data_IF_559851009384
#
_entry.id   IF_559851009384
#
_cell.length_a   1.000
_cell.length_b   1.000
_cell.length_c   1.000
_cell.angle_alpha   90.00
_cell.angle_beta   90.00
_cell.angle_gamma   90.00
#
_symmetry.space_group_name_H-M   'P 1'
#
loop_
_entity.id
_entity.type
_entity.pdbx_description
1 polymer ?
#
# COMPACT_ATOMS: atom_id res chain seq x y z
N UNK A 1 34.74 -21.14 23.22
CA UNK A 1 33.83 -20.34 24.49
C UNK A 1 33.69 -19.38 24.51
N UNK A 2 34.56 -18.45 23.89
CA UNK A 2 34.09 -16.89 23.79
C UNK A 2 33.53 -16.80 22.73
N UNK A 3 33.79 -17.17 21.43
CA UNK A 3 32.76 -17.50 19.91
C UNK A 3 30.77 -17.72 20.58
N UNK A 4 31.11 -18.63 20.97
CA UNK A 4 29.84 -19.14 21.59
C UNK A 4 28.85 -17.94 22.57
N UNK A 5 29.78 -17.29 23.14
CA UNK A 5 28.92 -16.59 24.03
C UNK A 5 28.55 -15.10 23.72
N UNK A 6 29.60 -14.85 22.49
CA UNK A 6 28.92 -13.49 22.11
C UNK A 6 27.72 -13.94 21.05
N UNK A 7 27.92 -15.32 20.70
CA UNK A 7 26.71 -15.75 19.52
C UNK A 7 25.30 -15.65 20.34
N UNK A 8 25.55 -16.16 21.72
CA UNK A 8 23.87 -16.22 22.80
C UNK A 8 23.73 -14.65 23.02
N UNK A 9 24.79 -14.28 23.33
CA UNK A 9 24.64 -12.81 23.65
C UNK A 9 23.78 -11.68 22.20
N UNK A 10 24.20 -12.09 20.88
CA UNK A 10 23.72 -11.67 20.14
C UNK A 10 21.81 -11.94 20.02
N UNK A 11 22.09 -13.31 19.69
CA UNK A 11 20.57 -13.79 19.72
C UNK A 11 19.99 -13.36 20.76
N UNK A 12 19.57 -12.93 21.89
CA UNK A 12 19.24 -12.61 22.84
C UNK A 12 18.79 -11.30 22.79
N UNK A 13 19.60 -10.45 22.01
CA UNK A 13 19.44 -9.14 22.10
C UNK A 13 18.51 -9.48 20.90
N UNK A 14 18.53 -10.00 19.85
CA UNK A 14 17.86 -9.95 18.44
C UNK A 14 16.11 -10.67 18.72
N UNK A 15 16.04 -11.23 19.60
CA UNK A 15 14.74 -11.67 20.29
C UNK A 15 14.45 -10.54 21.06
N UNK A 16 14.94 -10.05 22.12
CA UNK A 16 14.76 -8.59 22.53
C UNK A 16 14.15 -7.29 21.74
N UNK A 17 14.70 -7.28 20.89
CA UNK A 17 14.42 -6.01 19.75
C UNK A 17 13.21 -6.76 18.20
N UNK A 18 13.06 -8.04 18.49
CA UNK A 18 12.34 -8.29 17.58
C UNK A 18 10.63 -8.50 18.45
N UNK A 19 10.38 -9.04 19.75
CA UNK A 19 9.48 -8.95 20.76
C UNK A 19 8.91 -7.42 21.17
N UNK A 20 10.07 -6.54 21.16
CA UNK A 20 9.55 -5.00 21.28
C UNK A 20 9.01 -4.48 20.10
N UNK A 21 9.06 -4.94 18.88
CA UNK A 21 8.46 -4.46 17.49
C UNK A 21 7.59 -5.21 17.81
N UNK A 22 7.15 -6.55 17.65
CA UNK A 22 5.76 -7.16 17.48
C UNK A 22 5.05 -6.79 18.55
N UNK A 23 5.56 -6.28 19.65
CA UNK A 23 4.42 -5.77 20.73
C UNK A 23 4.26 -4.51 20.44
N UNK A 24 4.77 -3.46 19.39
CA UNK A 24 4.21 -2.00 19.21
C UNK A 24 5.19 -1.05 20.44
N UNK A 25 6.14 -1.48 21.17
CA UNK A 25 7.05 -1.12 21.97
C UNK A 25 7.96 -0.31 21.10
N UNK A 26 8.56 -0.23 20.12
CA UNK A 26 9.80 -0.19 19.57
C UNK A 26 9.09 0.16 17.98
N UNK A 27 9.66 1.14 17.30
CA UNK A 27 9.12 1.53 16.27
C UNK A 27 10.41 1.04 14.48
N UNK A 28 9.76 1.40 13.37
CA UNK A 28 10.56 1.06 12.53
C UNK A 28 12.03 1.21 12.54
N UNK A 29 12.00 2.68 12.99
CA UNK A 29 12.98 4.10 12.96
C UNK A 29 13.75 3.22 14.12
N UNK A 30 13.61 2.83 15.33
CA UNK A 30 14.20 2.42 16.48
C UNK A 30 15.08 0.93 16.34
N UNK A 31 13.93 0.03 16.02
CA UNK A 31 14.48 -1.11 15.54
C UNK A 31 15.82 -0.88 13.95
N UNK A 32 15.81 -0.02 13.33
CA UNK A 32 17.06 0.12 12.74
C UNK A 32 17.85 0.70 13.19
N UNK A 33 17.90 2.20 14.03
CA UNK A 33 19.20 2.37 14.97
C UNK A 33 19.39 1.63 15.63
N UNK A 34 19.10 0.40 16.41
CA UNK A 34 19.36 -0.72 17.30
C UNK A 34 20.12 -1.91 16.56
N UNK A 35 19.72 -2.16 15.11
CA UNK A 35 20.38 -3.24 14.21
C UNK A 35 21.46 -2.47 13.61
N UNK A 36 21.86 -1.01 12.92
CA UNK A 36 22.92 -0.96 12.93
C UNK A 36 24.02 -0.28 14.02
N UNK A 37 23.96 -0.41 15.35
CA UNK A 37 24.68 -0.38 16.27
C UNK A 37 24.96 -1.77 16.83
N UNK A 38 24.28 -2.61 16.99
CA UNK A 38 24.09 -4.15 17.48
C UNK A 38 25.00 -4.92 16.14
N UNK A 39 24.85 -4.96 15.20
CA UNK A 39 24.83 -6.04 14.48
C UNK A 39 25.81 -5.06 13.37
N UNK A 40 26.96 -6.39 12.70
CA UNK A 40 28.14 -6.15 11.47
C UNK A 40 27.81 -6.91 10.00
N UNK A 41 27.99 -6.36 9.22
CA UNK A 41 27.63 -7.32 7.97
C UNK A 41 27.67 -8.57 7.96
N UNK A 42 29.12 -9.28 8.92
CA UNK A 42 29.36 -10.37 8.58
C UNK A 42 28.10 -11.09 10.01
N UNK A 43 27.29 -10.43 10.51
CA UNK A 43 26.45 -11.40 12.06
C UNK A 43 25.15 -10.69 11.10
N UNK A 44 24.63 -10.02 11.05
CA UNK A 44 23.41 -9.36 10.45
C UNK A 44 22.56 -10.88 9.84
N UNK A 45 23.11 -11.59 8.66
CA UNK A 45 22.56 -12.57 8.92
C UNK A 45 21.48 -13.67 10.04
N UNK A 46 22.37 -12.90 11.31
CA UNK A 46 21.49 -13.87 12.37
C UNK A 46 20.44 -13.18 13.46
N UNK A 47 20.00 -11.70 12.38
CA UNK A 47 18.72 -10.81 12.68
C UNK A 47 18.02 -11.46 12.36
N UNK A 48 18.43 -11.14 10.52
CA UNK A 48 17.42 -11.97 9.39
C UNK A 48 16.78 -13.25 9.79
N UNK A 49 17.75 -14.24 9.91
CA UNK A 49 17.42 -15.63 10.57
C UNK A 49 16.69 -15.60 11.68
N UNK A 50 16.72 -15.31 12.51
CA UNK A 50 15.68 -15.20 13.64
C UNK A 50 14.45 -14.60 13.24
N UNK A 51 14.48 -13.47 12.59
CA UNK A 51 13.17 -12.89 12.15
C UNK A 51 12.39 -14.06 11.79
N UNK A 52 13.16 -14.20 10.27
CA UNK A 52 12.54 -15.66 9.72
C UNK A 52 12.19 -16.82 10.36
N UNK A 53 12.55 -17.37 11.62
CA UNK A 53 12.17 -18.38 12.79
C UNK A 53 10.68 -18.07 13.24
N UNK A 54 11.15 -16.76 13.27
CA UNK A 54 9.64 -16.05 14.28
C UNK A 54 8.40 -15.97 14.05
N UNK A 55 8.89 -15.54 12.44
CA UNK A 55 7.79 -16.04 11.50
C UNK A 55 7.41 -17.13 11.14
N UNK A 56 7.77 -18.31 11.64
CA UNK A 56 7.31 -19.53 11.68
C UNK A 56 6.26 -19.81 12.80
N UNK A 57 6.16 -18.75 13.68
CA UNK A 57 5.26 -18.95 15.17
C UNK A 57 3.87 -19.17 14.15
N UNK A 58 2.76 -19.87 15.37
CA UNK A 58 1.57 -19.93 14.86
C UNK A 58 1.22 -18.80 15.37
N UNK A 59 1.40 -17.33 15.59
CA UNK A 59 0.54 -16.17 16.11
C UNK A 59 0.24 -15.32 15.45
N UNK A 60 -0.94 -15.56 15.09
CA UNK A 60 -1.52 -14.65 14.12
C UNK A 60 -1.12 -12.94 14.06
N UNK A 61 -0.80 -12.43 12.64
CA UNK A 61 -0.08 -11.24 12.20
C UNK A 61 1.36 -11.32 12.55
N UNK A 62 2.11 -11.94 13.02
CA UNK A 62 3.28 -11.96 13.20
C UNK A 62 3.84 -12.02 11.95
N UNK A 63 3.83 -12.93 11.06
CA UNK A 63 4.21 -13.11 9.74
C UNK A 63 3.98 -11.81 9.06
N UNK A 64 3.21 -10.71 9.03
CA UNK A 64 3.11 -9.90 7.97
C UNK A 64 4.06 -8.54 9.40
N UNK A 65 3.88 -8.54 9.98
CA UNK A 65 4.82 -7.60 10.84
C UNK A 65 5.88 -8.06 11.00
N UNK A 66 6.47 -9.16 10.63
CA UNK A 66 8.31 -9.88 10.53
C UNK A 66 8.19 -9.39 9.03
N UNK A 67 7.18 -9.61 7.84
CA UNK A 67 7.33 -8.97 6.07
C UNK A 67 7.62 -7.54 6.22
N UNK A 68 6.56 -7.02 7.03
CA UNK A 68 6.89 -5.43 6.75
C UNK A 68 8.02 -4.86 7.35
N UNK A 69 8.35 -5.54 8.80
CA UNK A 69 9.94 -4.84 9.51
C UNK A 69 10.81 -5.20 8.39
N UNK A 70 11.42 -6.17 7.97
CA UNK A 70 12.30 -6.63 7.13
C UNK A 70 12.31 -6.41 5.84
N UNK A 71 11.16 -5.69 4.95
CA UNK A 71 11.05 -4.99 3.93
C UNK A 71 11.01 -3.25 4.47
N UNK A 72 10.71 -2.78 5.68
CA UNK A 72 11.24 -1.54 5.80
C UNK A 72 12.77 -1.63 6.24
N UNK A 73 13.82 -2.50 6.56
CA UNK A 73 15.07 -1.94 7.00
C UNK A 73 15.81 -2.59 5.71
N UNK A 74 15.08 -3.15 4.88
CA UNK A 74 15.53 -2.98 3.15
C UNK A 74 15.47 -1.76 2.03
N UNK A 75 14.09 -1.37 2.58
CA UNK A 75 14.10 0.53 2.41
C UNK A 75 15.19 1.57 2.40
N UNK A 76 15.22 0.77 4.07
CA UNK A 76 16.53 1.76 4.68
C UNK A 76 17.82 1.67 4.27
N UNK A 77 18.04 0.41 3.41
CA UNK A 77 19.47 0.05 3.31
C UNK A 77 20.23 -0.69 4.15
N UNK A 78 19.51 -1.08 5.34
CA UNK A 78 20.32 -1.80 6.21
C UNK A 78 20.65 -3.17 5.96
N UNK A 79 19.42 -3.61 5.60
CA UNK A 79 19.76 -4.82 5.33
C UNK A 79 19.67 -5.50 3.50
N UNK A 80 20.27 -5.62 2.92
CA UNK A 80 20.42 -6.18 1.49
C UNK A 80 19.53 -7.46 1.08
N UNK A 81 18.66 -7.50 -0.27
CA UNK A 81 17.95 -8.54 -0.71
C UNK A 81 18.87 -9.91 -0.35
N UNK A 82 20.30 -9.75 -0.96
CA UNK A 82 21.22 -10.89 -0.67
C UNK A 82 21.09 -11.45 0.76
N UNK A 83 21.12 -10.90 1.80
CA UNK A 83 21.34 -11.32 2.78
C UNK A 83 20.33 -11.90 3.17
N UNK A 84 19.11 -11.33 2.36
CA UNK A 84 17.52 -12.48 2.85
C UNK A 84 17.38 -13.73 1.69
N UNK A 85 18.39 -13.67 1.38
CA UNK A 85 17.80 -14.89 -0.14
C UNK A 85 19.16 -16.30 0.64
N UNK A 86 20.63 -15.72 1.72
CA UNK A 86 21.05 -16.09 1.69
C UNK A 86 20.61 -17.07 3.39
N UNK A 87 19.96 -15.91 4.38
CA UNK A 87 19.16 -16.56 5.18
C UNK A 87 17.74 -17.75 4.84
N UNK A 88 17.05 -17.36 3.86
CA UNK A 88 16.06 -18.25 3.65
C UNK A 88 16.74 -19.80 2.90
N UNK A 89 17.60 -19.24 2.50
CA UNK A 89 18.35 -20.90 2.20
C UNK A 89 18.57 -21.74 3.21
N UNK A 90 19.04 -21.07 4.22
CA UNK A 90 19.36 -22.20 5.18
C UNK A 90 18.17 -22.84 5.72
N UNK A 91 16.94 -21.95 5.95
CA UNK A 91 15.55 -22.54 6.10
C UNK A 91 14.85 -23.23 5.44
N UNK A 92 15.20 -23.62 3.64
CA UNK A 92 14.40 -24.18 2.92
C UNK A 92 15.41 -25.35 3.17
N UNK A 93 16.73 -25.22 2.93
CA UNK A 93 17.32 -26.93 3.19
C UNK A 93 16.76 -27.72 4.28
N UNK A 94 16.15 -27.02 5.35
CA UNK A 94 15.60 -27.98 6.42
C UNK A 94 13.95 -27.84 6.73
N UNK A 95 13.66 -27.56 5.31
CA UNK A 95 12.15 -27.23 5.57
C UNK A 95 10.86 -28.28 5.82
N UNK A 96 11.91 -29.49 5.07
CA UNK A 96 10.64 -31.01 4.99
C UNK A 96 10.89 -31.38 6.82
N UNK A 97 12.12 -31.06 7.38
CA UNK A 97 12.53 -31.53 8.74
C UNK A 97 11.65 -30.41 9.91
N UNK A 98 11.36 -29.29 9.38
CA UNK A 98 10.58 -28.05 10.07
C UNK A 98 9.32 -28.62 9.80
N UNK A 99 8.53 -29.04 8.68
CA UNK A 99 7.51 -29.34 8.79
C UNK A 99 6.73 -30.33 9.04
N UNK A 100 7.78 -31.09 9.80
CA UNK A 100 7.09 -32.60 11.01
C UNK A 100 6.39 -31.88 12.25
N UNK A 101 7.09 -31.04 12.40
CA UNK A 101 6.90 -29.87 14.22
C UNK A 101 5.47 -28.99 13.57
N UNK A 102 5.94 -28.56 12.43
CA UNK A 102 5.40 -27.20 11.55
C UNK A 102 4.49 -27.24 10.21
N UNK A 103 3.32 -28.00 10.00
CA UNK A 103 2.68 -28.60 9.15
C UNK A 103 2.33 -27.39 8.56
N UNK A 104 2.13 -26.39 8.61
CA UNK A 104 2.43 -24.90 8.07
C UNK A 104 3.15 -23.90 7.59
N UNK A 105 4.24 -24.51 7.77
CA UNK A 105 5.53 -23.92 7.42
C UNK A 105 5.80 -22.99 6.06
N UNK A 106 5.10 -23.94 4.87
CA UNK A 106 5.19 -23.26 3.63
C UNK A 106 4.43 -22.17 3.55
N UNK A 107 2.56 -22.10 4.25
CA UNK A 107 1.53 -20.87 4.33
C UNK A 107 2.47 -20.03 5.27
N UNK A 108 3.30 -19.99 5.99
CA UNK A 108 4.15 -19.74 7.23
C UNK A 108 5.41 -18.34 6.55
N UNK A 109 5.95 -19.06 5.49
CA UNK A 109 7.26 -18.68 5.32
C UNK A 109 6.64 -17.91 3.61
N UNK A 110 5.81 -17.83 3.18
CA UNK A 110 4.24 -17.25 2.29
C UNK A 110 4.31 -16.15 2.98
N UNK A 111 3.38 -16.28 4.12
CA UNK A 111 2.78 -14.55 4.65
C UNK A 111 3.98 -13.84 5.02
N UNK A 112 5.33 -14.46 5.18
CA UNK A 112 6.04 -13.39 5.38
C UNK A 112 6.99 -12.74 4.65
N UNK A 113 6.96 -13.74 3.50
CA UNK A 113 7.10 -13.19 2.02
C UNK A 113 6.52 -12.37 1.31
N UNK A 114 5.22 -12.37 1.42
CA UNK A 114 4.46 -11.35 0.85
C UNK A 114 4.27 -9.95 1.07
N UNK A 115 4.66 -9.37 1.97
CA UNK A 115 5.02 -7.50 2.56
C UNK A 115 6.21 -6.99 1.19
N UNK A 116 7.48 -8.40 1.30
CA UNK A 116 8.45 -8.35 0.85
C UNK A 116 8.68 -8.06 -0.82
N UNK A 117 7.93 -9.15 -1.08
CA UNK A 117 7.56 -8.86 -2.69
C UNK A 117 6.72 -8.20 -3.14
N UNK A 118 5.49 -8.17 -2.06
CA UNK A 118 4.45 -6.68 -2.98
C UNK A 118 5.26 -5.49 -2.56
N UNK A 119 6.19 -5.23 -1.83
CA UNK A 119 7.33 -3.76 -1.77
C UNK A 119 8.71 -4.16 -2.63
N UNK A 120 8.11 -5.06 -3.69
CA UNK A 120 9.59 -5.41 -4.74
C UNK A 120 10.87 -5.22 -4.38
N UNK A 121 11.13 -5.67 -3.33
CA UNK A 121 12.15 -5.68 -2.45
C UNK A 121 13.28 -7.04 -3.13
N UNK A 122 12.35 -8.06 -3.11
CA UNK A 122 13.08 -9.23 -3.73
C UNK A 122 11.86 -9.84 -4.29
N UNK A 123 11.89 -10.55 -5.72
CA UNK A 123 11.32 -11.00 -6.95
C UNK A 123 11.81 -12.70 -7.19
N UNK A 124 11.08 -13.13 -7.85
CA UNK A 124 10.97 -14.93 -7.85
C UNK A 124 12.42 -15.51 -8.15
N UNK A 125 13.38 -14.66 -8.89
CA UNK A 125 14.65 -14.88 -9.53
C UNK A 125 15.57 -14.86 -7.81
N UNK A 126 15.20 -14.14 -7.08
CA UNK A 126 15.69 -14.44 -5.84
C UNK A 126 15.41 -15.49 -5.13
N UNK A 127 13.72 -15.82 -5.07
CA UNK A 127 13.65 -16.80 -4.51
C UNK A 127 14.21 -17.76 -4.92
N UNK A 128 14.04 -17.98 -6.22
CA UNK A 128 14.97 -19.25 -6.96
C UNK A 128 16.13 -19.48 -6.53
N UNK A 129 16.68 -18.84 -6.50
CA UNK A 129 18.18 -18.60 -5.58
C UNK A 129 18.09 -19.13 -4.10
N UNK A 130 17.22 -18.29 -3.24
CA UNK A 130 17.06 -19.41 -2.19
C UNK A 130 16.63 -20.80 -1.95
N UNK A 131 15.66 -21.06 -3.25
CA UNK A 131 15.42 -22.55 -3.39
C UNK A 131 16.63 -23.02 -3.55
N UNK A 132 17.74 -22.85 -4.10
CA UNK A 132 18.32 -23.97 -4.99
C UNK A 132 19.13 -24.93 -4.13
N UNK A 133 19.15 -24.95 -2.69
CA UNK A 133 19.44 -26.12 -1.47
C UNK A 133 18.41 -27.37 -2.15
N UNK A 134 17.02 -26.74 -2.49
CA UNK A 134 15.64 -27.96 -2.65
C UNK A 134 15.26 -27.69 -4.04
N UNK A 135 16.29 -26.98 -4.82
CA UNK A 135 15.53 -27.05 -6.73
C UNK A 135 15.27 -28.32 -6.74
N UNK A 136 14.42 -28.52 -7.87
CA UNK A 136 13.40 -29.80 -8.15
C UNK A 136 13.08 -30.84 -7.43
N UNK A 137 13.00 -30.45 -5.79
CA UNK A 137 12.34 -31.33 -4.85
C UNK A 137 10.59 -31.04 -4.72
N UNK A 138 10.15 -32.10 -4.10
CA UNK A 138 8.56 -31.35 -3.87
C UNK A 138 8.77 -29.95 -2.51
N UNK A 139 9.86 -29.93 -1.87
CA UNK A 139 9.97 -28.27 -0.88
C UNK A 139 9.58 -27.15 -1.59
N UNK A 140 10.70 -27.33 -2.75
CA UNK A 140 10.71 -26.30 -3.43
C UNK A 140 9.23 -25.99 -4.33
N UNK A 141 8.58 -27.26 -4.93
CA UNK A 141 6.86 -26.89 -5.14
C UNK A 141 6.13 -26.15 -3.88
N UNK A 142 6.12 -26.67 -2.71
CA UNK A 142 5.57 -26.37 -1.64
C UNK A 142 5.53 -25.28 -1.02
N UNK A 143 6.78 -24.61 -1.68
CA UNK A 143 7.19 -23.01 -1.08
C UNK A 143 6.84 -21.96 -2.05
N UNK A 144 7.21 -23.04 -3.32
CA UNK A 144 6.39 -21.43 -4.54
C UNK A 144 4.86 -21.44 -4.74
N UNK A 145 3.69 -22.60 -4.31
CA UNK A 145 2.61 -22.53 -4.26
C UNK A 145 2.19 -21.33 -3.38
N UNK A 146 2.29 -21.85 -2.39
CA UNK A 146 1.43 -20.72 -1.46
C UNK A 146 1.60 -19.15 -1.21
N UNK A 147 2.98 -18.96 -1.92
CA UNK A 147 3.77 -17.59 -1.85
C UNK A 147 2.86 -16.60 -3.48
N UNK A 148 2.94 -17.73 -4.44
CA UNK A 148 1.90 -17.33 -5.54
C UNK A 148 0.56 -16.88 -5.19
N UNK A 149 -0.02 -18.31 -4.80
CA UNK A 149 -1.62 -17.69 -4.70
C UNK A 149 -1.93 -16.72 -3.34
N UNK A 150 -1.12 -16.66 -2.67
CA UNK A 150 -1.28 -15.84 -1.79
C UNK A 150 -0.90 -13.87 -1.69
N UNK A 151 0.19 -13.64 -2.54
CA UNK A 151 0.02 -12.68 -3.35
C UNK A 151 -0.48 -12.31 -4.39
N UNK A 152 -1.45 -13.18 -4.85
CA UNK A 152 -2.30 -13.21 -6.27
C UNK A 152 -4.19 -12.72 -5.06
N UNK A 153 -3.84 -13.20 -3.99
CA UNK A 153 -5.14 -13.07 -3.27
C UNK A 153 -5.30 -11.50 -2.62
N UNK A 154 -3.99 -10.90 -2.47
CA UNK A 154 -3.68 -10.03 -1.77
C UNK A 154 -4.47 -8.31 -2.63
N UNK A 155 -5.07 -7.81 -2.42
CA UNK A 155 -6.35 -6.86 -2.64
C UNK A 155 -5.42 -5.54 -3.39
N UNK A 156 -3.98 -5.54 -3.17
CA UNK A 156 -3.17 -4.30 -3.38
C UNK A 156 -2.24 -4.97 -4.45
N UNK A 157 -1.89 -6.19 -4.67
CA UNK A 157 -1.53 -7.40 -6.15
C UNK A 157 -2.29 -7.61 -7.27
N UNK A 158 -2.96 -8.82 -6.61
CA UNK A 158 -3.85 -9.10 -7.63
C UNK A 158 -2.96 -10.43 -8.70
N UNK A 159 -3.99 -11.04 -9.50
CA UNK A 159 -3.13 -12.45 -10.23
C UNK A 159 -2.09 -11.15 -11.43
N UNK A 160 -2.81 -10.17 -11.38
CA UNK A 160 -1.62 -9.16 -12.78
C UNK A 160 -0.09 -8.90 -12.07
N UNK A 161 -0.21 -8.17 -11.23
CA UNK A 161 1.06 -8.01 -10.42
C UNK A 161 1.76 -9.18 -10.06
N UNK A 162 1.20 -10.44 -9.88
CA UNK A 162 2.03 -11.72 -9.59
C UNK A 162 2.77 -12.36 -11.26
N UNK A 163 1.81 -12.00 -12.59
CA UNK A 163 2.14 -12.55 -13.42
C UNK A 163 3.11 -11.32 -14.09
N UNK A 164 3.24 -10.07 -14.02
CA UNK A 164 4.47 -8.91 -14.32
C UNK A 164 5.53 -9.58 -13.03
N UNK A 165 5.66 -9.45 -12.08
CA UNK A 165 6.44 -9.97 -11.17
C UNK A 165 7.13 -11.48 -11.39
N UNK A 166 6.58 -12.30 -11.87
CA UNK A 166 6.99 -13.77 -12.47
C UNK A 166 7.52 -13.67 -13.70
N UNK A 167 7.19 -12.86 -14.58
CA UNK A 167 7.59 -12.97 -16.12
C UNK A 167 9.24 -11.91 -16.02
N UNK A 168 9.01 -10.93 -14.95
CA UNK A 168 10.30 -9.83 -14.98
C UNK A 168 11.49 -10.46 -14.47
N UNK A 169 10.83 -11.73 -13.65
CA UNK A 169 11.70 -12.58 -13.13
C UNK A 169 12.54 -13.46 -13.78
N UNK A 170 12.05 -13.33 -15.12
CA UNK A 170 12.66 -14.56 -16.04
C UNK A 170 13.10 -16.18 -15.45
N UNK A 171 12.17 -16.79 -14.74
CA UNK A 171 12.50 -17.96 -13.99
C UNK A 171 11.37 -18.85 -14.63
N UNK A 172 11.62 -20.29 -14.77
CA UNK A 172 10.58 -21.17 -15.50
C UNK A 172 10.37 -21.92 -13.79
N UNK A 173 8.42 -22.46 -14.28
CA UNK A 173 8.36 -22.96 -12.47
C UNK A 173 8.96 -24.55 -12.81
N UNK A 174 9.79 -25.42 -14.05
CA UNK A 174 10.61 -26.07 -14.22
C UNK A 174 11.73 -26.33 -13.36
N UNK A 175 12.49 -25.02 -12.78
CA UNK A 175 13.02 -24.56 -12.06
C UNK A 175 12.75 -25.30 -10.64
N UNK A 176 11.93 -24.66 -10.58
CA UNK A 176 11.05 -25.68 -9.19
C UNK A 176 10.69 -27.36 -8.59
N UNK A 177 10.12 -26.99 -9.82
CA UNK A 177 9.21 -28.64 -9.96
C UNK A 177 10.31 -29.60 -10.11
N UNK A 178 9.40 -30.93 -9.11
CA UNK A 178 10.30 -31.94 -9.80
C UNK A 178 10.08 -32.31 -11.03
N UNK A 179 11.24 -33.42 -11.31
CA UNK A 179 11.16 -33.86 -13.40
C UNK A 179 10.07 -34.52 -13.65
N UNK A 180 9.55 -35.63 -12.90
CA UNK A 180 8.33 -36.55 -12.60
C UNK A 180 6.80 -35.69 -12.59
N UNK A 181 6.80 -34.48 -12.16
CA UNK A 181 6.10 -33.46 -11.73
C UNK A 181 5.75 -32.93 -13.05
N UNK A 182 4.39 -32.85 -13.91
CA UNK A 182 4.13 -32.07 -15.09
C UNK A 182 3.45 -30.47 -14.52
N UNK A 183 4.41 -29.61 -15.23
CA UNK A 183 3.96 -28.31 -15.07
C UNK A 183 2.36 -27.68 -14.98
N UNK A 184 1.55 -28.66 -15.97
CA UNK A 184 0.27 -28.26 -16.75
C UNK A 184 -0.81 -28.42 -15.12
N UNK A 185 -0.49 -29.24 -15.38
CA UNK A 185 -0.86 -30.44 -13.67
C UNK A 185 -0.92 -29.09 -12.19
N UNK A 186 0.16 -29.32 -11.92
CA UNK A 186 0.41 -28.16 -10.85
C UNK A 186 0.36 -26.63 -11.04
N UNK A 187 -0.42 -26.53 -12.37
CA UNK A 187 -0.78 -24.68 -12.27
C UNK A 187 -2.33 -25.26 -11.69
N UNK A 188 -2.88 -26.25 -12.47
CA UNK A 188 -4.15 -26.40 -12.47
C UNK A 188 -4.99 -26.89 -10.84
N UNK A 189 -3.65 -27.93 -10.17
CA UNK A 189 -4.01 -28.15 -8.58
C UNK A 189 -3.62 -26.94 -7.39
N UNK A 190 -3.37 -26.41 -8.40
CA UNK A 190 -2.51 -24.90 -7.09
C UNK A 190 -3.70 -23.18 -7.79
N UNK A 191 -4.28 -23.55 -8.66
CA UNK A 191 -5.27 -22.30 -9.29
C UNK A 191 -4.38 -20.98 -10.05
N UNK A 192 -3.21 -21.82 -10.45
CA UNK A 192 -1.46 -20.67 -10.67
C UNK A 192 -2.24 -20.46 -12.12
N UNK A 193 -3.40 -20.43 -13.30
CA UNK A 193 -3.80 -20.56 -14.10
C UNK A 193 -3.03 -18.92 -14.67
N UNK A 194 -3.36 -18.12 -13.93
CA UNK A 194 -2.57 -16.30 -13.93
C UNK A 194 -0.77 -16.77 -14.69
N UNK A 195 -0.36 -17.59 -14.29
CA UNK A 195 0.81 -17.50 -14.96
C UNK A 195 1.29 -18.10 -16.42
N UNK A 196 0.12 -18.62 -16.89
CA UNK A 196 0.00 -18.99 -18.44
C UNK A 196 -0.94 -18.71 -19.31
N UNK A 197 -0.41 -19.09 -20.64
CA UNK A 197 -1.62 -18.11 -21.42
C UNK A 197 -0.79 -17.07 -22.10
N UNK A 198 -1.07 -16.61 -23.68
CA UNK A 198 -1.14 -15.49 -24.21
C UNK A 198 -0.98 -14.81 -22.34
N UNK A 199 -0.32 -13.52 -22.55
CA UNK A 199 -0.80 -12.55 -21.65
C UNK A 199 -2.26 -12.20 -21.93
N UNK A 200 -3.42 -12.27 -20.45
CA UNK A 200 -4.78 -11.63 -21.12
C UNK A 200 -4.66 -10.79 -22.17
N UNK A 201 -5.15 -11.35 -23.27
CA UNK A 201 -5.01 -10.58 -24.44
C UNK A 201 -4.65 -8.66 -24.27
N UNK A 202 -3.90 -8.34 -24.48
CA UNK A 202 -3.78 -7.22 -23.62
C UNK A 202 -4.76 -6.53 -24.19
N UNK A 203 -5.64 -5.99 -22.97
CA UNK A 203 -6.47 -4.98 -23.45
C UNK A 203 -5.78 -3.52 -22.69
N UNK A 204 -5.72 -2.52 -24.02
CA UNK A 204 -4.78 -1.77 -22.70
C UNK A 204 -5.42 -0.61 -22.00
N UNK A 205 -6.44 -1.13 -21.97
CA UNK A 205 -7.44 -0.90 -20.79
C UNK A 205 -7.35 -2.02 -19.49
N UNK A 206 -7.09 -2.79 -19.58
CA UNK A 206 -7.13 -3.68 -18.16
C UNK A 206 -5.55 -3.23 -17.61
N UNK A 207 -4.44 -2.79 -18.05
CA UNK A 207 -3.46 -2.65 -17.37
C UNK A 207 -3.47 -1.28 -16.89
N UNK A 208 -4.68 -0.72 -16.63
CA UNK A 208 -4.95 0.79 -16.17
C UNK A 208 -5.45 0.21 -14.36
N UNK A 209 -4.41 1.07 -13.50
CA UNK A 209 -5.04 0.72 -11.79
C UNK A 209 -5.93 1.32 -12.19
N UNK A 210 -7.08 0.50 -11.06
CA UNK A 210 -8.74 1.00 -10.86
C UNK A 210 -8.40 2.22 -9.96
N UNK A 211 -9.60 3.35 -10.07
CA UNK A 211 -9.52 4.16 -9.87
C UNK A 211 -9.30 4.36 -7.87
N UNK A 212 -9.10 2.93 -7.17
CA UNK A 212 -9.20 2.87 -5.74
C UNK A 212 -7.46 2.64 -5.64
N UNK A 213 -6.81 2.11 -6.68
CA UNK A 213 -5.77 1.95 -6.88
C UNK A 213 -4.62 2.83 -6.82
N UNK A 214 -4.94 3.69 -7.85
CA UNK A 214 -4.67 5.39 -8.52
C UNK A 214 -4.93 6.21 -7.30
N UNK A 215 -6.00 6.12 -6.08
CA UNK A 215 -6.23 7.23 -5.27
C UNK A 215 -5.40 6.38 -4.30
N UNK A 216 -5.29 5.09 -3.95
CA UNK A 216 -4.07 5.08 -2.71
C UNK A 216 -2.53 5.21 -3.24
N UNK A 217 -2.33 5.19 -4.34
CA UNK A 217 -1.06 5.69 -4.93
C UNK A 217 -0.73 7.53 -4.83
N UNK A 218 -2.07 8.08 -5.29
CA UNK A 218 -1.76 9.22 -5.13
C UNK A 218 -1.98 9.60 -3.68
N UNK A 219 -2.44 8.97 -2.73
CA UNK A 219 -2.25 9.67 -1.13
C UNK A 219 -0.96 8.83 -1.02
N UNK A 220 -0.30 8.00 -1.19
CA UNK A 220 1.13 7.65 -0.99
C UNK A 220 2.00 8.95 -1.41
N UNK A 221 2.16 9.19 -2.46
CA UNK A 221 2.89 10.32 -3.13
C UNK A 221 2.59 11.85 -2.52
N UNK A 222 2.16 12.03 -2.36
CA UNK A 222 1.44 13.12 -1.06
C UNK A 222 1.75 13.05 0.36
N UNK A 223 1.74 11.85 0.58
CA UNK A 223 2.58 11.63 2.29
C UNK A 223 3.67 11.53 1.90
N UNK A 224 4.05 11.40 0.95
CA UNK A 224 5.67 11.31 0.82
C UNK A 224 6.37 12.33 0.08
N UNK A 225 5.49 13.82 0.30
CA UNK A 225 5.73 14.89 -0.58
C UNK A 225 6.22 15.26 -1.41
N UNK A 226 6.03 14.68 -2.38
CA UNK A 226 6.38 14.29 -3.69
C UNK A 226 6.08 15.38 -4.40
N UNK A 227 7.46 15.71 -4.99
CA UNK A 227 7.31 16.77 -6.41
C UNK A 227 5.76 17.23 -7.19
N UNK A 228 5.66 18.12 -6.93
CA UNK A 228 4.48 18.72 -8.09
C UNK A 228 4.84 17.88 -9.43
N UNK A 229 6.09 17.62 -10.24
CA UNK A 229 5.66 17.22 -11.37
C UNK A 229 6.05 15.79 -10.71
N UNK A 230 6.66 14.95 -9.95
CA UNK A 230 6.08 13.93 -10.15
C UNK A 230 4.59 13.07 -10.17
N UNK A 231 4.06 14.22 -9.03
CA UNK A 231 2.59 13.72 -9.01
C UNK A 231 1.97 13.65 -10.59
N UNK A 232 2.53 15.04 -11.01
CA UNK A 232 1.63 15.52 -12.57
C UNK A 232 2.26 14.08 -13.48
N UNK A 233 3.35 13.95 -13.36
CA UNK A 233 4.10 12.24 -14.05
C UNK A 233 3.35 11.02 -14.16
N UNK A 234 2.93 10.71 -12.77
CA UNK A 234 1.93 9.78 -12.18
C UNK A 234 0.80 9.42 -12.66
N UNK A 235 -0.18 10.86 -12.93
CA UNK A 235 -1.34 11.19 -13.15
C UNK A 235 -1.47 11.39 -14.62
N UNK A 236 -0.33 11.49 -15.07
CA UNK A 236 -0.06 11.44 -16.80
C UNK A 236 -0.08 9.98 -17.52
N UNK A 237 0.50 9.49 -16.17
CA UNK A 237 1.20 8.41 -16.70
C UNK A 237 0.11 6.86 -16.65
N UNK A 238 -0.54 6.95 -15.48
CA UNK A 238 -1.43 6.22 -14.63
C UNK A 238 -3.12 6.24 -14.96
N UNK A 239 -3.25 7.77 -15.14
CA UNK A 239 -5.04 8.00 -15.42
C UNK A 239 -5.27 8.45 -17.14
N UNK A 240 -4.50 8.99 -17.73
CA UNK A 240 -4.71 9.61 -19.34
C UNK A 240 -5.44 10.31 -19.12
N UNK A 241 -6.27 9.73 -20.63
CA UNK A 241 -7.55 11.02 -20.40
C UNK A 241 -9.10 10.77 -19.63
N UNK A 242 -8.34 9.47 -18.64
CA UNK A 242 -9.80 9.51 -17.75
C UNK A 242 -9.33 10.66 -16.77
N UNK A 243 -8.65 11.73 -16.72
CA UNK A 243 -8.12 12.60 -15.78
C UNK A 243 -9.39 13.78 -16.24
N UNK A 244 -10.85 13.95 -17.13
CA UNK A 244 -11.22 14.25 -17.21
C UNK A 244 -12.84 13.43 -16.38
N UNK A 245 -12.71 12.25 -16.34
CA UNK A 245 -14.27 11.69 -15.53
C UNK A 245 -13.73 12.06 -14.18
N UNK A 246 -15.46 12.56 -13.84
CA UNK A 246 -15.68 12.88 -12.21
C UNK A 246 -14.93 12.00 -11.27
N UNK A 247 -15.00 10.66 -11.50
CA UNK A 247 -14.32 9.64 -10.62
C UNK A 247 -12.77 10.15 -10.31
N UNK A 248 -12.09 10.01 -11.48
CA UNK A 248 -10.50 10.50 -11.29
C UNK A 248 -10.25 12.09 -10.00
N UNK A 249 -11.86 12.81 -10.45
CA UNK A 249 -11.84 14.10 -9.19
C UNK A 249 -11.84 13.57 -8.31
N UNK A 250 -13.26 12.81 -7.82
CA UNK A 250 -13.45 12.16 -6.86
C UNK A 250 -11.81 11.57 -5.55
N UNK A 251 -11.32 10.74 -6.93
CA UNK A 251 -9.90 9.97 -6.01
C UNK A 251 -9.28 10.80 -5.74
N UNK A 252 -8.50 12.29 -7.10
CA UNK A 252 -7.79 13.04 -6.51
C UNK A 252 -7.97 14.04 -5.02
N UNK A 253 -8.87 14.16 -5.22
CA UNK A 253 -9.69 15.21 -3.94
C UNK A 253 -9.66 14.86 -2.63
N UNK A 254 -9.91 12.94 -2.56
CA UNK A 254 -10.08 12.29 -1.70
C UNK A 254 -8.72 11.86 -0.86
N UNK A 255 -7.63 11.90 -1.79
CA UNK A 255 -6.11 11.69 -1.56
C UNK A 255 -5.37 12.86 -0.93
N UNK A 256 -5.99 14.20 -1.39
CA UNK A 256 -5.40 15.09 -1.21
C UNK A 256 -5.83 15.65 0.32
N UNK A 257 -6.97 15.58 0.59
CA UNK A 257 -7.56 15.74 1.89
C UNK A 257 -7.32 15.08 2.76
N UNK A 258 -7.19 13.51 2.41
CA UNK A 258 -7.13 12.69 3.58
C UNK A 258 -5.59 12.92 3.84
N UNK A 259 -4.36 13.11 2.88
CA UNK A 259 -3.27 13.46 3.50
C UNK A 259 -2.69 14.69 4.11
N UNK A 260 -3.90 15.58 4.47
CA UNK A 260 -3.78 16.59 5.55
C UNK A 260 -4.24 16.70 6.42
N UNK A 261 -4.68 15.26 6.43
CA UNK A 261 -6.04 15.04 7.69
C UNK A 261 -5.01 14.08 8.93
N UNK A 262 -4.65 14.35 10.15
CA UNK A 262 -3.91 13.82 10.93
C UNK A 262 -4.34 13.69 12.53
N UNK A 263 -3.97 12.91 13.63
CA UNK A 263 -4.74 12.95 14.78
C UNK A 263 -5.85 12.65 15.15
N UNK A 264 -5.98 11.64 16.50
CA UNK A 264 -7.36 11.33 16.96
C UNK A 264 -8.65 12.02 16.72
N UNK A 265 -8.33 13.68 16.76
CA UNK A 265 -9.01 14.24 16.31
C UNK A 265 -10.14 15.00 14.79
N UNK A 266 -8.60 13.96 13.62
CA UNK A 266 -8.81 14.18 12.50
C UNK A 266 -8.62 16.29 11.79
N UNK A 267 -7.52 16.44 12.54
CA UNK A 267 -7.27 17.93 11.89
C UNK A 267 -6.85 18.10 11.23
N UNK A 268 -7.12 19.32 10.30
CA UNK A 268 -6.34 19.62 9.26
C UNK A 268 -5.40 20.11 9.19
N UNK A 269 -4.57 19.96 8.50
CA UNK A 269 -3.26 21.01 8.32
C UNK A 269 -3.46 21.57 7.06
N UNK A 270 -3.86 22.96 7.14
CA UNK A 270 -4.54 24.12 6.09
C UNK A 270 -2.75 24.30 5.32
N UNK A 271 -1.79 24.08 6.05
CA UNK A 271 -0.85 24.57 5.50
C UNK A 271 0.09 23.70 4.37
N UNK A 272 -0.37 21.90 4.79
CA UNK A 272 -0.14 21.21 3.36
C UNK A 272 -1.08 21.39 2.78
N UNK A 273 -2.51 21.45 3.11
CA UNK A 273 -3.43 21.26 2.07
C UNK A 273 -3.21 22.82 1.08
N UNK A 274 -2.65 23.93 1.45
CA UNK A 274 -2.34 25.15 0.25
C UNK A 274 -1.50 24.70 -0.56
N UNK A 275 -0.43 23.44 -0.01
CA UNK A 275 0.95 23.36 -1.50
C UNK A 275 0.25 22.74 -2.14
N UNK A 276 -1.34 21.78 -2.42
CA UNK A 276 -1.88 20.99 -3.85
C UNK A 276 -2.87 22.06 -4.36
N UNK A 277 -2.66 23.37 -3.92
CA UNK A 277 -3.47 24.06 -4.49
C UNK A 277 -3.62 24.20 -6.50
N UNK A 278 -2.46 24.81 -6.76
CA UNK A 278 -1.97 24.28 -8.33
C UNK A 278 -2.48 23.11 -9.17
N UNK A 279 -2.24 21.77 -8.29
CA UNK A 279 -2.83 20.82 -8.45
C UNK A 279 -4.07 20.71 -8.19
N UNK A 280 -5.11 20.99 -7.22
CA UNK A 280 -6.63 20.93 -7.68
C UNK A 280 -6.80 21.91 -9.02
N UNK A 281 -6.43 23.45 -8.81
CA UNK A 281 -6.85 24.21 -9.90
C UNK A 281 -6.75 23.46 -11.24
N UNK A 282 -5.75 22.84 -11.42
CA UNK A 282 -5.40 22.00 -12.66
C UNK A 282 -6.47 21.18 -13.06
N UNK A 283 -6.67 19.87 -12.14
CA UNK A 283 -7.64 19.00 -12.85
C UNK A 283 -9.37 19.19 -12.38
N UNK A 284 -9.70 20.36 -11.43
CA UNK A 284 -10.85 20.54 -11.23
C UNK A 284 -11.32 22.01 -12.43
N UNK A 285 -10.23 22.95 -12.88
CA UNK A 285 -10.40 24.17 -13.79
C UNK A 285 -11.93 25.08 -14.08
N UNK A 286 -12.51 24.62 -13.06
CA UNK A 286 -13.57 25.83 -13.00
C UNK A 286 -14.68 25.31 -13.62
N UNK A 287 -14.67 23.42 -13.73
CA UNK A 287 -16.17 22.55 -14.25
C UNK A 287 -17.11 22.10 -13.20
N UNK A 288 -17.93 22.78 -13.65
CA UNK A 288 -19.25 21.90 -12.95
C UNK A 288 -19.60 21.17 -12.78
N UNK A 289 -19.14 19.77 -13.36
CA UNK A 289 -19.21 18.79 -13.16
C UNK A 289 -18.01 17.99 -12.43
N UNK A 290 -17.28 18.70 -12.34
CA UNK A 290 -15.37 18.07 -11.73
C UNK A 290 -15.60 18.99 -10.17
N UNK A 291 -16.47 20.23 -10.24
CA UNK A 291 -16.12 20.93 -8.57
C UNK A 291 -17.39 19.96 -7.97
N UNK A 292 -18.41 19.72 -8.31
CA UNK A 292 -19.48 18.87 -7.83
C UNK A 292 -19.12 17.47 -7.54
N UNK A 293 -18.30 16.91 -8.16
CA UNK A 293 -17.29 15.68 -8.00
C UNK A 293 -16.60 15.77 -6.75
N UNK A 294 -15.52 17.06 -6.58
CA UNK A 294 -14.89 17.74 -5.90
C UNK A 294 -15.66 17.93 -4.19
N UNK A 295 -16.81 18.34 -4.23
CA UNK A 295 -17.30 18.54 -2.82
C UNK A 295 -17.76 17.41 -2.43
N UNK A 296 -18.64 16.51 -3.00
CA UNK A 296 -18.92 15.01 -2.79
C UNK A 296 -18.03 14.23 -2.58
N UNK A 297 -16.80 14.41 -2.98
CA UNK A 297 -15.71 13.48 -2.77
C UNK A 297 -14.91 13.98 -0.98
N UNK A 298 -15.42 15.31 -1.01
CA UNK A 298 -15.26 15.70 0.64
C UNK A 298 -16.24 15.43 1.86
N UNK A 299 -17.27 15.57 1.28
CA UNK A 299 -18.47 15.52 2.19
C UNK A 299 -18.58 13.52 2.19
N UNK A 300 -17.85 12.82 1.56
CA UNK A 300 -18.07 11.41 1.40
C UNK A 300 -16.85 11.09 2.80
N UNK A 301 -15.59 11.58 2.20
CA UNK A 301 -14.36 11.48 3.51
C UNK A 301 -14.75 11.65 4.74
N UNK A 302 -15.55 13.07 4.81
CA UNK A 302 -15.93 13.24 6.53
C UNK A 302 -16.70 12.28 6.82
N UNK A 303 -17.73 12.07 6.18
CA UNK A 303 -18.95 11.00 6.62
C UNK A 303 -17.89 9.48 7.17
N UNK A 304 -17.48 9.33 6.41
CA UNK A 304 -16.71 7.80 6.28
C UNK A 304 -15.44 8.43 8.06
N UNK A 305 -14.91 9.37 8.61
CA UNK A 305 -14.32 10.20 9.16
C UNK A 305 -15.66 10.51 10.73
N UNK A 306 -16.51 10.14 10.70
CA UNK A 306 -17.86 10.05 11.37
C UNK A 306 -18.31 11.76 11.81
N UNK A 307 -17.71 12.48 10.95
CA UNK A 307 -18.42 13.90 10.85
C UNK A 307 -17.52 15.01 12.25
N UNK A 308 -16.06 15.00 12.38
CA UNK A 308 -15.27 15.48 12.70
C UNK A 308 -15.75 17.18 12.98
N UNK A 309 -15.76 17.85 14.08
CA UNK A 309 -15.73 19.30 14.70
C UNK A 309 -15.35 20.08 13.52
N UNK A 310 -16.18 21.05 12.98
CA UNK A 310 -15.57 21.89 11.88
C UNK A 310 -14.66 21.25 10.05
N UNK A 311 -14.46 19.92 10.37
CA UNK A 311 -13.79 19.38 8.97
C UNK A 311 -13.83 20.07 7.83
N UNK A 312 -15.23 19.49 7.86
CA UNK A 312 -15.71 19.80 5.74
C UNK A 312 -15.71 21.65 5.87
N UNK A 313 -16.07 22.42 6.64
CA UNK A 313 -16.32 23.45 6.83
C UNK A 313 -14.93 24.05 6.71
N UNK A 314 -13.87 23.82 7.03
CA UNK A 314 -12.65 24.54 7.07
C UNK A 314 -12.15 24.02 6.17
N UNK A 315 -12.52 22.74 5.16
CA UNK A 315 -12.01 21.95 3.88
C UNK A 315 -12.67 23.40 3.12
N UNK A 316 -14.04 23.44 2.44
CA UNK A 316 -14.70 24.40 1.78
C UNK A 316 -14.60 25.79 2.03
N UNK A 317 -13.98 26.23 3.10
CA UNK A 317 -13.92 27.79 3.07
C UNK A 317 -12.29 27.58 2.33
N UNK A 318 -11.43 26.75 2.43
CA UNK A 318 -10.09 26.83 1.37
C UNK A 318 -11.00 26.23 0.03
N UNK A 319 -11.72 25.30 -0.24
CA UNK A 319 -11.98 25.62 -1.64
C UNK A 319 -12.68 26.86 -2.49
N UNK A 320 -13.38 27.36 -1.11
CA UNK A 320 -13.98 28.80 -1.96
C UNK A 320 -13.08 29.86 -1.58
N UNK A 321 -12.38 30.18 -0.95
CA UNK A 321 -11.43 31.47 -0.93
C UNK A 321 -10.40 31.64 -1.95
N UNK A 322 -9.69 30.36 -2.29
CA UNK A 322 -9.06 29.77 -2.98
C UNK A 322 -9.52 29.91 -4.44
N UNK A 323 -10.67 30.22 -4.75
CA UNK A 323 -11.51 29.72 -5.86
C UNK A 323 -11.28 28.86 -6.64
N UNK A 324 -11.16 27.80 -5.70
CA UNK A 324 -10.97 25.79 -6.56
C UNK A 324 -12.48 25.85 -6.63
N UNK A 325 -13.32 25.87 -6.35
CA UNK A 325 -14.79 25.88 -5.94
C UNK A 325 -15.50 26.92 -6.60
N UNK A 326 -16.49 27.08 -7.46
CA UNK A 326 -17.63 28.02 -7.29
C UNK A 326 -18.20 28.26 -6.08
N UNK A 327 -19.17 29.37 -6.13
CA UNK A 327 -20.16 29.43 -4.85
C UNK A 327 -21.40 28.86 -5.79
N UNK A 328 -21.56 28.75 -7.22
CA UNK A 328 -22.81 28.23 -7.62
C UNK A 328 -22.98 26.49 -7.19
N UNK A 329 -21.81 26.23 -7.62
CA UNK A 329 -21.55 24.62 -7.38
C UNK A 329 -21.69 24.25 -6.16
N UNK A 330 -21.68 25.03 -4.95
CA UNK A 330 -21.85 24.49 -3.12
C UNK A 330 -23.22 24.67 -3.44
N UNK A 331 -23.98 25.72 -3.78
CA UNK A 331 -25.21 25.96 -3.75
C UNK A 331 -26.12 24.71 -4.45
N UNK A 332 -25.48 24.29 -6.03
CA UNK A 332 -25.89 23.26 -6.52
C UNK A 332 -26.39 21.80 -6.01
N UNK A 333 -25.11 21.91 -5.01
CA UNK A 333 -24.66 20.49 -4.30
C UNK A 333 -25.42 20.06 -2.87
N UNK A 334 -25.71 21.43 -2.46
CA UNK A 334 -26.64 21.62 -1.23
C UNK A 334 -27.91 21.26 -1.47
N UNK A 335 -28.19 21.77 -2.93
CA UNK A 335 -29.91 21.99 -3.23
C UNK A 335 -29.96 20.75 -4.13
N UNK A 336 -29.15 20.06 -4.75
CA UNK A 336 -29.17 18.41 -4.76
C UNK A 336 -30.39 17.69 -4.32
N UNK A 337 -31.58 17.19 -5.08
CA UNK A 337 -32.05 16.11 -4.06
C UNK A 337 -31.99 14.47 -4.31
N UNK A 338 -30.81 14.31 -4.86
CA UNK A 338 -30.13 13.16 -4.88
C UNK A 338 -29.47 12.69 -3.30
N UNK A 339 -29.79 11.75 -2.89
CA UNK A 339 -29.42 11.30 -1.37
C UNK A 339 -29.44 12.80 -0.01
N UNK A 340 -30.28 13.16 -0.26
CA UNK A 340 -30.65 14.33 1.11
C UNK A 340 -30.33 13.29 2.28
N UNK A 341 -30.71 12.16 2.78
CA UNK A 341 -30.67 11.41 4.00
C UNK A 341 -29.08 11.43 4.30
N UNK A 342 -28.38 11.33 3.31
CA UNK A 342 -26.45 11.40 3.41
C UNK A 342 -26.15 12.56 3.94
N UNK A 343 -26.46 13.55 3.19
CA UNK A 343 -26.07 15.17 3.28
C UNK A 343 -26.30 15.72 4.46
N UNK A 344 -27.23 14.65 5.35
CA UNK A 344 -28.35 15.74 6.56
C UNK A 344 -27.11 16.20 7.05
N UNK A 345 -25.74 15.27 8.03
CA UNK A 345 -25.10 16.00 8.95
C UNK A 345 -24.14 17.13 8.71
N UNK A 346 -23.65 17.18 7.22
CA UNK A 346 -22.73 18.07 6.85
C UNK A 346 -23.44 19.50 6.33
N UNK A 347 -25.03 19.37 6.11
CA UNK A 347 -25.48 20.48 5.31
C UNK A 347 -25.60 20.96 7.07
N UNK A 348 -25.94 20.64 8.44
CA UNK A 348 -26.02 21.18 9.65
C UNK A 348 -25.11 21.67 10.40
N UNK A 349 -23.52 21.24 9.60
CA UNK A 349 -22.52 21.44 9.79
C UNK A 349 -22.13 22.66 9.11
N UNK A 350 -22.40 23.34 7.79
CA UNK A 350 -22.49 24.14 6.57
C UNK A 350 -23.20 25.17 6.68
N UNK A 351 -24.61 25.15 7.45
CA UNK A 351 -25.75 26.09 7.94
C UNK A 351 -25.21 27.60 7.78
N UNK A 352 -23.98 27.71 8.51
CA UNK A 352 -23.35 28.86 8.66
C UNK A 352 -22.64 29.59 7.19
N UNK A 353 -21.82 28.35 6.31
CA UNK A 353 -21.16 28.75 5.05
C UNK A 353 -22.38 28.75 3.83
N UNK A 354 -23.38 28.38 4.00
CA UNK A 354 -24.37 28.32 3.17
C UNK A 354 -25.02 29.81 3.16
N UNK A 355 -25.17 30.11 4.64
CA UNK A 355 -26.31 31.25 4.57
C UNK A 355 -25.51 32.60 3.88
N UNK A 356 -23.87 32.76 3.99
CA UNK A 356 -22.73 33.45 3.76
C UNK A 356 -22.74 33.66 1.99
N UNK A 357 -23.15 32.42 1.97
CA UNK A 357 -23.00 32.47 -0.08
C UNK A 357 -24.29 32.89 -0.67
N UNK A 358 -25.47 32.37 0.26
CA UNK A 358 -26.87 33.03 -0.28
C UNK A 358 -27.12 34.71 0.05
N UNK A 359 -26.70 35.34 0.95
CA UNK A 359 -25.85 36.51 1.28
C UNK A 359 -25.51 37.57 0.59
N UNK A 360 -24.54 36.93 -0.51
CA UNK A 360 -23.71 37.25 -1.21
C UNK A 360 -24.56 37.66 -2.93
N UNK A 361 -25.40 36.31 -3.23
CA UNK A 361 -26.03 36.20 -4.40
C UNK A 361 -26.99 37.61 -4.41
N UNK A 362 -27.79 37.15 -3.40
CA UNK A 362 -28.85 38.47 -3.05
C UNK A 362 -28.31 40.03 -3.61
N UNK A 363 -27.16 40.40 -2.64
CA UNK A 363 -26.62 41.54 -2.96
C UNK A 363 -26.12 42.11 -4.77
N UNK A 364 -25.88 41.00 -4.90
CA UNK A 364 -25.63 41.25 -6.57
C UNK A 364 -26.10 41.39 -7.46
N UNK A 365 -27.46 40.45 -7.50
CA UNK A 365 -28.86 40.90 -8.11
C UNK A 365 -29.56 42.06 -8.02
N UNK A 366 -29.09 42.62 -6.90
CA UNK A 366 -30.22 44.02 -6.46
C UNK A 366 -28.88 44.86 -6.85
N UNK A 367 -28.05 44.85 -7.42
CA UNK A 367 -26.72 45.55 -7.83
C UNK A 367 -26.84 45.47 -9.31
N UNK A 368 -27.27 44.37 -10.05
CA UNK A 368 -26.89 44.75 -11.26
C UNK A 368 -28.97 44.80 -12.29
N UNK A 369 -29.71 45.00 -11.59
CA UNK A 369 -31.04 45.76 -11.59
C UNK A 369 -31.53 46.45 -11.71
#
# INVERSE_FOLDING_TARGET
>A
EAARLAEEKLERKTNTILEEYLTGLSSLEDVKQEVEQQFTASTLGVFVEKSLQLGLERKAGTQQTIGQLLSGLMDHGVISPQVLVEQLGLIYEMADDIAIDVPKVWELQAQVLVPILMAEKINYSHLRAACNPVLKTSAAARLLAPNLTLLAQEKRAGPGFVRKLWDSSNVSLKDFLPSDVNVDTFIKDNSLEYLTGEPPKFDPSSNQLSMDQIQDRMLRLIQLSQSYENILDFISTNVGDKVEDPQFIRALITSICEACISGANHNLDSVKLNQYKKLIQRFVDNKEDRELAAISSVHMLVTRLEHPSGLIKNIFNIFLDDNLISSESFLKWKNDKENVEEKGVSLMALASFFMALEEVEVDTDEETS
#
